data_IF_907896341170
#
_entry.id   IF_907896341170
#
_cell.length_a   1.000
_cell.length_b   1.000
_cell.length_c   1.000
_cell.angle_alpha   90.00
_cell.angle_beta   90.00
_cell.angle_gamma   90.00
#
_symmetry.space_group_name_H-M   'P 1'
#
loop_
_entity.id
_entity.type
_entity.pdbx_description
1 polymer ?
#
# COMPACT_ATOMS: atom_id res chain seq x y z
N UNK A 1 16.87 36.77 3.38
CA UNK A 1 15.87 36.34 3.54
C UNK A 1 16.07 34.77 3.98
N UNK A 2 15.50 34.45 5.45
CA UNK A 2 15.61 33.31 5.81
C UNK A 2 14.49 32.11 5.21
N UNK A 3 15.15 31.13 4.98
CA UNK A 3 13.94 30.11 4.17
C UNK A 3 13.31 29.49 5.02
N UNK A 4 11.88 29.40 5.52
CA UNK A 4 11.16 28.47 6.26
C UNK A 4 11.23 27.31 6.41
N UNK A 5 11.29 26.66 7.92
CA UNK A 5 11.45 25.47 8.22
C UNK A 5 9.89 24.77 8.26
N UNK A 6 9.70 24.03 7.29
CA UNK A 6 8.22 22.95 7.58
C UNK A 6 9.01 21.50 8.03
N UNK A 7 7.99 21.41 9.05
CA UNK A 7 8.31 20.15 9.61
C UNK A 7 7.55 19.02 9.17
N UNK A 8 8.65 18.12 8.76
CA UNK A 8 8.11 16.64 8.27
C UNK A 8 7.52 16.20 9.53
N UNK A 9 6.36 16.01 9.05
CA UNK A 9 5.04 14.91 9.56
C UNK A 9 5.29 13.55 9.57
N UNK A 10 6.25 12.96 10.22
CA UNK A 10 6.77 11.60 9.81
C UNK A 10 5.41 10.48 9.96
N UNK A 11 4.46 10.68 9.52
CA UNK A 11 3.46 9.64 9.39
C UNK A 11 3.80 8.21 9.04
N UNK A 12 4.16 7.16 10.15
CA UNK A 12 4.54 5.85 10.27
C UNK A 12 3.34 5.02 10.22
N UNK A 13 3.11 4.73 9.24
CA UNK A 13 1.69 3.99 8.56
C UNK A 13 1.91 2.66 9.08
N UNK A 14 1.64 1.79 10.09
CA UNK A 14 1.65 0.81 10.35
C UNK A 14 0.80 -0.66 9.75
N UNK A 15 1.69 -1.38 9.64
CA UNK A 15 1.37 -2.39 9.40
C UNK A 15 0.73 -3.30 9.98
N UNK A 16 -0.66 -3.61 9.73
CA UNK A 16 -1.13 -4.77 10.58
C UNK A 16 -1.40 -5.64 9.96
N UNK A 17 -0.93 -6.90 10.48
CA UNK A 17 -1.05 -8.35 10.22
C UNK A 17 -2.76 -8.86 10.56
N UNK A 18 -3.28 -9.24 9.60
CA UNK A 18 -4.58 -10.18 9.73
C UNK A 18 -4.08 -11.21 9.68
N UNK A 19 -3.79 -11.95 11.02
CA UNK A 19 -4.13 -13.50 11.46
C UNK A 19 -5.97 -13.75 11.38
N UNK A 20 -5.88 -14.87 10.20
CA UNK A 20 -7.22 -15.34 9.46
C UNK A 20 -7.30 -16.75 10.26
N UNK A 21 -8.07 -16.78 11.43
CA UNK A 21 -8.60 -18.22 11.94
C UNK A 21 -9.30 -18.90 11.26
N UNK A 22 -8.75 -19.82 11.10
CA UNK A 22 -9.40 -21.10 10.58
C UNK A 22 -10.44 -21.80 11.54
N UNK A 23 -11.42 -21.33 10.84
CA UNK A 23 -12.96 -22.35 11.78
C UNK A 23 -13.54 -23.62 11.01
N UNK A 24 -13.17 -24.49 11.67
CA UNK A 24 -13.12 -26.18 11.26
C UNK A 24 -14.40 -26.54 11.64
N UNK A 25 -15.61 -26.67 10.84
CA UNK A 25 -16.94 -26.77 10.93
C UNK A 25 -17.54 -28.33 10.62
N UNK A 26 -17.47 -29.20 12.05
CA UNK A 26 -17.09 -30.23 11.97
C UNK A 26 -18.91 -30.64 11.70
N UNK A 27 -19.05 -31.63 10.96
CA UNK A 27 -20.36 -32.07 10.35
C UNK A 27 -21.04 -33.27 11.45
N UNK A 28 -22.15 -33.40 11.61
CA UNK A 28 -22.35 -34.24 12.68
C UNK A 28 -23.56 -35.77 11.43
N UNK A 29 -23.17 -37.02 11.33
CA UNK A 29 -23.78 -37.54 10.86
C UNK A 29 -25.67 -38.15 11.18
N UNK A 30 -26.23 -37.81 10.48
CA UNK A 30 -27.86 -38.19 10.53
C UNK A 30 -27.82 -39.74 10.47
N UNK A 31 -28.34 -40.26 11.36
CA UNK A 31 -28.84 -41.91 11.62
C UNK A 31 -30.25 -41.70 11.17
N UNK A 32 -30.32 -42.13 9.60
CA UNK A 32 -31.58 -43.07 9.18
C UNK A 32 -32.10 -43.79 9.54
N UNK A 33 -33.11 -44.32 9.94
CA UNK A 33 -33.64 -45.77 10.35
C UNK A 33 -34.07 -46.22 9.56
N UNK A 34 -34.00 -47.53 8.98
CA UNK A 34 -34.54 -48.10 7.82
C UNK A 34 -35.50 -49.24 8.62
N UNK A 35 -36.62 -48.75 8.15
CA UNK A 35 -37.92 -49.44 8.75
C UNK A 35 -38.87 -50.58 7.78
N UNK A 36 -38.18 -51.49 7.86
CA UNK A 36 -38.97 -52.33 6.67
C UNK A 36 -39.19 -53.74 7.01
N UNK A 37 -39.86 -53.74 8.10
CA UNK A 37 -40.49 -54.56 8.03
C UNK A 37 -42.43 -54.58 7.63
N UNK A 38 -42.47 -55.65 6.32
CA UNK A 38 -43.60 -55.96 5.34
C UNK A 38 -43.79 -57.16 4.65
N UNK A 39 -43.17 -57.93 5.99
CA UNK A 39 -43.99 -59.22 5.44
C UNK A 39 -44.70 -59.98 6.28
N UNK A 40 -46.52 -60.35 5.86
CA UNK A 40 -47.15 -60.35 6.54
C UNK A 40 -48.05 -60.59 5.60
N UNK A 41 -47.73 -62.29 5.02
CA UNK A 41 -48.57 -62.89 3.05
C UNK A 41 -49.79 -63.58 4.37
N UNK A 42 -50.92 -63.51 4.26
CA UNK A 42 -51.94 -64.01 4.78
C UNK A 42 -52.16 -65.30 3.99
N UNK A 43 -52.04 -66.63 4.31
CA UNK A 43 -52.08 -67.48 3.21
C UNK A 43 -53.38 -68.25 3.84
N UNK A 44 -54.23 -68.17 2.82
CA UNK A 44 -55.61 -68.66 2.98
C UNK A 44 -55.72 -70.25 2.21
N UNK A 45 -56.07 -71.00 3.21
CA UNK A 45 -55.64 -72.59 3.16
C UNK A 45 -57.03 -72.72 2.82
N UNK A 46 -57.70 -73.00 1.22
CA UNK A 46 -59.24 -73.42 0.64
C UNK A 46 -59.21 -75.10 0.80
N UNK A 47 -58.52 -75.48 1.65
CA UNK A 47 -58.91 -77.13 1.68
C UNK A 47 -59.63 -77.38 3.12
N UNK A 48 -59.92 -76.22 3.94
CA UNK A 48 -60.99 -76.17 5.21
C UNK A 48 -62.28 -75.77 3.72
N UNK A 49 -62.98 -75.48 2.86
CA UNK A 49 -63.62 -76.11 2.44
C UNK A 49 -64.29 -77.20 1.46
N UNK A 50 -64.51 -78.41 2.20
CA UNK A 50 -64.79 -79.67 1.71
C UNK A 50 -65.18 -79.93 0.85
N UNK A 51 -65.08 -79.34 -0.64
CA UNK A 51 -65.72 -79.15 -2.35
C UNK A 51 -64.41 -80.30 -3.00
N UNK A 52 -64.72 -81.38 -2.29
CA UNK A 52 -63.87 -82.47 -3.21
C UNK A 52 -64.87 -83.22 -3.48
N UNK A 53 -66.43 -83.16 -4.16
CA UNK A 53 -66.95 -84.50 -4.87
C UNK A 53 -66.93 -84.68 -6.32
N UNK A 54 -66.12 -86.49 -6.57
CA UNK A 54 -66.07 -86.95 -7.43
C UNK A 54 -67.16 -86.88 -8.18
N UNK A 55 -66.99 -86.74 -9.53
CA UNK A 55 -67.65 -87.24 -10.91
C UNK A 55 -68.79 -87.07 -11.08
N UNK A 56 -69.64 -86.30 -11.71
CA UNK A 56 -70.82 -86.93 -13.02
C UNK A 56 -70.29 -85.16 -14.50
N UNK A 57 -70.19 -84.93 -15.00
CA UNK A 57 -70.31 -84.01 -16.17
C UNK A 57 -71.37 -82.88 -16.10
N UNK A 58 -70.75 -81.57 -15.19
CA UNK A 58 -71.50 -80.58 -14.83
C UNK A 58 -71.92 -79.79 -15.62
N UNK A 59 -71.03 -79.60 -17.02
CA UNK A 59 -72.02 -79.29 -18.23
C UNK A 59 -73.51 -79.37 -18.74
N UNK A 60 -73.01 -80.76 -18.71
CA UNK A 60 -74.61 -81.46 -19.27
C UNK A 60 -75.70 -81.24 -18.49
N UNK A 61 -75.87 -81.42 -17.23
CA UNK A 61 -76.77 -80.54 -16.29
C UNK A 61 -77.04 -78.65 -16.64
N UNK A 62 -75.88 -78.12 -16.83
CA UNK A 62 -76.02 -76.45 -17.03
C UNK A 62 -77.02 -76.13 -18.30
N UNK A 63 -76.57 -77.11 -19.59
CA UNK A 63 -77.59 -76.67 -20.77
C UNK A 63 -79.21 -77.32 -20.98
N UNK A 64 -79.44 -77.65 -20.20
CA UNK A 64 -81.46 -77.88 -20.15
C UNK A 64 -81.56 -77.00 -19.30
N UNK A 65 -82.35 -75.91 -19.43
CA UNK A 65 -83.16 -74.79 -18.37
C UNK A 65 -84.40 -75.81 -18.02
N UNK A 66 -84.87 -76.26 -16.77
CA UNK A 66 -85.52 -76.57 -16.52
C UNK A 66 -86.29 -75.78 -15.41
N UNK A 67 -86.05 -74.75 -15.37
CA UNK A 67 -87.07 -73.48 -14.89
C UNK A 67 -88.02 -72.80 -15.69
N UNK A 68 -88.77 -72.33 -14.99
CA UNK A 68 -89.92 -71.67 -15.76
C UNK A 68 -90.12 -70.56 -15.69
N UNK A 69 -90.01 -69.93 -17.05
CA UNK A 69 -90.28 -68.36 -16.96
C UNK A 69 -90.65 -67.90 -15.81
N UNK A 70 -92.14 -68.34 -15.08
CA UNK A 70 -92.12 -67.51 -13.94
C UNK A 70 -91.27 -67.50 -12.50
N UNK A 71 -90.57 -68.66 -12.49
CA UNK A 71 -89.63 -69.08 -11.02
C UNK A 71 -88.57 -68.38 -11.33
N UNK A 72 -87.83 -68.48 -12.54
CA UNK A 72 -86.78 -67.50 -13.26
C UNK A 72 -86.90 -65.95 -13.04
N UNK A 73 -88.00 -65.44 -13.39
CA UNK A 73 -88.55 -64.10 -13.29
C UNK A 73 -88.73 -63.38 -11.41
N UNK A 74 -89.31 -64.38 -10.62
CA UNK A 74 -89.20 -64.65 -9.28
C UNK A 74 -87.89 -64.18 -8.68
N UNK A 75 -86.72 -64.93 -9.10
CA UNK A 75 -85.33 -65.20 -8.74
C UNK A 75 -84.81 -64.12 -9.14
N UNK A 76 -85.04 -63.35 -10.09
CA UNK A 76 -84.43 -62.22 -10.53
C UNK A 76 -85.09 -61.43 -9.70
N UNK A 77 -86.40 -60.78 -9.44
CA UNK A 77 -86.85 -59.97 -8.65
C UNK A 77 -86.33 -60.14 -7.52
N UNK A 78 -85.90 -61.30 -6.81
CA UNK A 78 -85.55 -61.42 -5.74
C UNK A 78 -84.10 -60.98 -5.24
N UNK A 79 -83.28 -61.03 -6.34
CA UNK A 79 -81.67 -60.97 -6.50
C UNK A 79 -81.29 -59.68 -7.12
N UNK A 80 -82.10 -59.16 -7.97
CA UNK A 80 -82.14 -57.58 -8.05
C UNK A 80 -81.38 -56.64 -7.14
N UNK A 81 -82.66 -56.81 -6.06
CA UNK A 81 -82.11 -55.77 -4.67
C UNK A 81 -80.89 -55.95 -4.18
N UNK A 82 -80.40 -57.41 -4.55
CA UNK A 82 -79.25 -57.53 -3.81
C UNK A 82 -78.22 -57.58 -4.86
N UNK A 83 -78.39 -57.38 -6.12
CA UNK A 83 -77.34 -56.91 -6.94
C UNK A 83 -77.09 -55.07 -7.48
N UNK A 84 -77.96 -54.53 -6.86
CA UNK A 84 -77.86 -52.90 -6.70
C UNK A 84 -76.79 -52.76 -5.48
N UNK A 85 -75.59 -52.86 -6.38
CA UNK A 85 -74.38 -52.00 -5.91
C UNK A 85 -74.44 -50.41 -5.67
N UNK A 86 -75.17 -50.42 -3.76
CA UNK A 86 -74.84 -49.00 -3.32
C UNK A 86 -73.69 -48.56 -3.17
N UNK A 87 -73.03 -47.92 -3.88
CA UNK A 87 -72.08 -47.60 -3.83
C UNK A 87 -71.53 -46.20 -2.66
N UNK A 88 -71.67 -46.47 -1.84
CA UNK A 88 -71.73 -45.63 -0.15
C UNK A 88 -70.12 -45.27 -0.50
N UNK A 89 -70.32 -43.91 -0.32
CA UNK A 89 -68.55 -43.14 -0.28
C UNK A 89 -67.90 -43.75 0.94
N UNK A 90 -67.28 -44.51 0.87
CA UNK A 90 -66.56 -44.90 2.08
C UNK A 90 -65.11 -44.23 1.66
N UNK A 91 -65.08 -43.97 3.54
CA UNK A 91 -63.37 -43.19 3.39
C UNK A 91 -62.42 -44.15 2.96
N UNK A 92 -62.73 -45.40 2.83
CA UNK A 92 -61.89 -46.70 2.11
C UNK A 92 -62.01 -46.74 1.16
N UNK A 93 -62.26 -46.23 -0.23
CA UNK A 93 -62.37 -46.13 -1.34
C UNK A 93 -61.25 -45.39 -2.10
N UNK A 94 -60.42 -46.62 -2.29
CA UNK A 94 -59.24 -46.03 -3.08
C UNK A 94 -59.60 -45.46 -4.53
N UNK A 95 -60.61 -45.47 -4.92
CA UNK A 95 -61.16 -44.59 -6.27
C UNK A 95 -61.34 -43.19 -5.85
N UNK A 96 -61.78 -43.04 -5.06
CA UNK A 96 -61.58 -41.45 -3.95
C UNK A 96 -60.23 -41.05 -4.28
N UNK A 97 -59.40 -41.50 -3.64
CA UNK A 97 -58.03 -41.33 -3.52
C UNK A 97 -57.32 -41.48 -4.65
N UNK A 98 -57.91 -42.08 -5.39
CA UNK A 98 -56.95 -41.85 -7.30
C UNK A 98 -57.74 -40.99 -7.53
N UNK A 99 -58.63 -40.20 -7.82
CA UNK A 99 -59.35 -38.98 -8.20
C UNK A 99 -58.54 -37.92 -7.20
N UNK A 100 -58.92 -37.47 -6.16
CA UNK A 100 -57.47 -37.04 -5.45
C UNK A 100 -56.61 -37.17 -5.33
N UNK A 101 -55.44 -37.69 -5.94
CA UNK A 101 -54.52 -37.58 -6.22
C UNK A 101 -54.03 -37.28 -7.41
N UNK A 102 -54.81 -37.47 -8.67
CA UNK A 102 -54.94 -37.18 -9.46
C UNK A 102 -55.41 -35.55 -10.08
N UNK A 103 -56.11 -35.27 -9.21
CA UNK A 103 -56.65 -33.90 -8.80
C UNK A 103 -55.16 -32.83 -8.48
N UNK A 104 -54.71 -33.76 -7.41
CA UNK A 104 -53.22 -32.64 -7.09
C UNK A 104 -52.73 -32.55 -7.69
N UNK A 105 -52.24 -33.73 -8.30
CA UNK A 105 -50.96 -34.33 -9.48
C UNK A 105 -51.13 -33.03 -11.05
N UNK A 106 -52.18 -32.68 -11.05
CA UNK A 106 -52.62 -31.51 -12.34
C UNK A 106 -52.79 -30.34 -11.52
N UNK A 107 -52.79 -30.18 -10.42
CA UNK A 107 -52.53 -28.91 -9.74
C UNK A 107 -51.25 -28.82 -9.88
N UNK A 108 -50.32 -29.76 -9.06
CA UNK A 108 -48.88 -29.39 -8.97
C UNK A 108 -48.01 -29.49 -10.55
N UNK A 109 -48.71 -29.78 -11.13
CA UNK A 109 -48.13 -29.68 -12.80
C UNK A 109 -48.49 -27.72 -13.17
N UNK A 110 -50.26 -27.69 -12.58
CA UNK A 110 -50.41 -26.35 -12.86
C UNK A 110 -49.39 -25.60 -12.45
N UNK A 111 -49.12 -25.46 -10.71
CA UNK A 111 -48.36 -24.55 -10.21
C UNK A 111 -46.93 -24.08 -10.36
N UNK A 112 -46.54 -25.97 -10.81
CA UNK A 112 -45.00 -26.19 -11.19
C UNK A 112 -44.65 -24.95 -13.06
N UNK A 113 -45.82 -25.67 -13.72
CA UNK A 113 -45.58 -24.87 -14.75
C UNK A 113 -46.04 -23.12 -14.84
N UNK A 114 -46.40 -22.60 -14.11
CA UNK A 114 -46.48 -21.45 -13.73
C UNK A 114 -45.56 -20.72 -13.13
N UNK A 115 -44.46 -21.30 -11.84
CA UNK A 115 -43.32 -20.88 -11.63
C UNK A 115 -42.34 -21.04 -11.92
N UNK A 116 -42.27 -22.40 -12.60
CA UNK A 116 -40.99 -22.42 -14.04
C UNK A 116 -40.71 -21.61 -14.41
N UNK A 117 -41.27 -20.81 -15.22
CA UNK A 117 -40.88 -19.62 -16.23
C UNK A 117 -41.01 -18.34 -15.42
N UNK A 118 -41.29 -18.29 -14.66
CA UNK A 118 -40.93 -17.26 -13.79
C UNK A 118 -39.27 -17.01 -12.83
N UNK A 119 -39.00 -18.31 -12.19
CA UNK A 119 -37.85 -18.87 -11.86
C UNK A 119 -36.85 -18.58 -12.61
N UNK A 120 -36.83 -19.06 -13.89
CA UNK A 120 -36.18 -19.13 -15.25
C UNK A 120 -36.26 -17.42 -15.85
N UNK A 121 -36.70 -16.98 -16.00
CA UNK A 121 -37.14 -15.39 -16.14
C UNK A 121 -36.18 -14.59 -15.24
N UNK A 122 -35.92 -15.05 -13.87
CA UNK A 122 -35.40 -14.43 -13.06
C UNK A 122 -34.09 -14.93 -13.03
N UNK A 123 -33.82 -16.00 -13.17
CA UNK A 123 -32.18 -16.37 -13.51
C UNK A 123 -31.67 -15.97 -14.84
N UNK A 124 -32.32 -15.67 -15.66
CA UNK A 124 -31.38 -14.76 -16.77
C UNK A 124 -31.45 -13.52 -16.63
N UNK A 125 -32.76 -12.73 -16.16
CA UNK A 125 -32.35 -11.33 -15.36
C UNK A 125 -31.13 -11.09 -14.58
N UNK A 126 -30.85 -12.19 -13.57
CA UNK A 126 -29.59 -11.84 -12.61
C UNK A 126 -28.57 -12.27 -13.26
N UNK A 127 -28.30 -13.20 -14.55
CA UNK A 127 -27.53 -13.26 -15.12
C UNK A 127 -27.02 -12.05 -16.13
N UNK A 128 -28.06 -11.74 -17.00
CA UNK A 128 -27.84 -10.55 -17.13
C UNK A 128 -26.82 -9.00 -16.01
N UNK A 129 -27.62 -9.02 -15.12
CA UNK A 129 -27.09 -7.85 -14.26
C UNK A 129 -26.10 -8.26 -13.55
N UNK A 130 -25.57 -9.65 -13.72
CA UNK A 130 -23.85 -10.07 -12.97
C UNK A 130 -22.92 -9.93 -14.25
N UNK A 131 -23.74 -9.89 -15.39
CA UNK A 131 -22.73 -9.53 -16.79
C UNK A 131 -22.25 -8.20 -16.98
N UNK A 132 -23.51 -7.17 -16.61
CA UNK A 132 -23.23 -5.71 -16.62
C UNK A 132 -22.69 -5.71 -15.50
N UNK A 133 -22.35 -5.89 -14.23
CA UNK A 133 -21.65 -5.92 -13.08
C UNK A 133 -19.95 -6.03 -13.11
N UNK A 134 -20.23 -7.22 -13.76
CA UNK A 134 -18.60 -7.70 -14.15
C UNK A 134 -18.15 -6.77 -15.19
N UNK A 135 -18.65 -6.30 -16.07
CA UNK A 135 -18.07 -5.73 -17.32
C UNK A 135 -17.79 -4.21 -16.86
N UNK A 136 -18.56 -3.91 -15.75
CA UNK A 136 -18.38 -2.45 -15.22
C UNK A 136 -17.52 -2.51 -14.14
N UNK A 137 -17.16 -3.78 -13.63
CA UNK A 137 -16.20 -3.99 -12.77
C UNK A 137 -14.39 -3.56 -13.44
N UNK A 138 -14.84 -4.74 -14.03
CA UNK A 138 -13.22 -4.74 -15.38
C UNK A 138 -13.59 -3.71 -15.96
N UNK A 139 -14.12 -2.66 -16.25
CA UNK A 139 -13.96 -0.90 -16.79
C UNK A 139 -13.37 -0.23 -15.60
N UNK A 140 -13.74 -0.28 -14.43
CA UNK A 140 -13.45 0.14 -13.20
C UNK A 140 -11.95 -0.06 -12.62
N UNK A 141 -11.81 -1.29 -12.89
CA UNK A 141 -10.56 -1.66 -12.29
C UNK A 141 -9.71 -1.52 -13.39
N UNK A 142 -9.33 -1.12 -14.58
CA UNK A 142 -8.83 -1.17 -15.77
C UNK A 142 -8.66 0.53 -15.58
N UNK A 143 -9.66 1.65 -14.88
CA UNK A 143 -9.70 2.68 -15.07
C UNK A 143 -8.21 3.16 -13.51
N UNK A 144 -8.83 2.50 -12.85
CA UNK A 144 -8.43 2.96 -11.14
C UNK A 144 -6.66 2.07 -11.73
N UNK A 145 -6.49 1.33 -12.35
CA UNK A 145 -5.33 0.59 -12.30
C UNK A 145 -4.28 1.49 -13.33
N UNK A 146 -5.04 2.53 -14.32
CA UNK A 146 -4.55 3.52 -14.75
C UNK A 146 -4.05 4.45 -13.96
N UNK A 147 -5.17 5.20 -13.35
CA UNK A 147 -5.15 6.58 -12.52
C UNK A 147 -3.76 5.81 -11.46
N UNK A 148 -3.54 4.81 -10.54
CA UNK A 148 -2.58 4.30 -9.79
C UNK A 148 -1.29 4.58 -10.50
N UNK A 149 -1.13 3.67 -11.83
CA UNK A 149 -0.01 3.92 -12.63
C UNK A 149 0.53 5.41 -12.56
N UNK A 150 -0.23 6.22 -13.05
CA UNK A 150 0.07 7.55 -12.60
C UNK A 150 0.43 8.07 -11.47
N UNK A 151 -0.33 7.84 -11.00
CA UNK A 151 -0.10 8.42 -9.70
C UNK A 151 1.23 7.91 -8.67
N UNK A 152 1.61 6.56 -8.72
CA UNK A 152 2.90 6.39 -8.85
C UNK A 152 4.04 7.08 -9.22
N UNK A 153 3.89 6.91 -10.67
CA UNK A 153 4.61 7.46 -11.56
C UNK A 153 4.84 9.71 -10.65
N UNK A 154 3.79 9.82 -10.39
CA UNK A 154 3.82 11.75 -9.87
C UNK A 154 4.60 11.86 -8.71
N UNK A 155 4.68 9.90 -7.66
CA UNK A 155 4.92 9.74 -6.47
C UNK A 155 6.23 10.05 -6.63
N UNK A 156 7.20 8.84 -7.48
CA UNK A 156 8.05 8.74 -8.20
C UNK A 156 8.85 9.98 -8.20
N UNK A 157 8.34 10.48 -8.98
CA UNK A 157 8.94 11.97 -9.75
C UNK A 157 9.48 12.79 -8.51
N UNK A 158 8.05 13.27 -7.73
CA UNK A 158 8.18 13.92 -6.79
C UNK A 158 9.12 13.79 -5.77
N UNK A 159 9.54 12.85 -5.34
CA UNK A 159 11.06 12.21 -4.68
C UNK A 159 12.04 12.41 -5.14
N UNK A 160 11.72 12.05 -6.70
CA UNK A 160 13.27 12.35 -7.70
C UNK A 160 13.34 13.81 -7.22
N UNK A 161 12.50 15.26 -7.61
CA UNK A 161 12.79 16.71 -7.48
C UNK A 161 12.98 17.19 -6.17
N UNK A 162 12.59 15.82 -5.33
CA UNK A 162 12.68 16.60 -3.99
C UNK A 162 14.21 16.40 -3.44
N UNK A 163 14.64 15.46 -3.87
CA UNK A 163 16.44 14.61 -3.83
C UNK A 163 17.41 15.60 -4.12
N UNK A 164 16.98 15.88 -5.30
CA UNK A 164 17.83 16.90 -6.72
C UNK A 164 17.57 18.18 -5.94
N UNK A 165 16.20 18.93 -5.13
CA UNK A 165 16.39 19.82 -4.50
C UNK A 165 16.75 20.08 -3.63
N UNK A 166 17.04 19.29 -2.64
CA UNK A 166 18.19 18.70 -1.77
C UNK A 166 19.18 18.91 -1.20
N UNK A 167 19.84 18.20 -2.86
CA UNK A 167 20.87 18.05 -3.17
C UNK A 167 21.66 19.00 -3.51
N UNK A 168 20.94 19.99 -4.52
CA UNK A 168 21.23 21.61 -5.07
C UNK A 168 20.77 23.03 -3.63
N UNK A 169 20.30 22.44 -2.70
CA UNK A 169 20.17 23.29 -1.55
C UNK A 169 21.94 22.94 -0.40
N UNK A 170 22.51 21.92 -0.39
CA UNK A 170 22.96 21.86 0.19
C UNK A 170 24.25 22.52 -0.61
N UNK A 171 23.99 22.07 -1.72
CA UNK A 171 25.23 22.77 -2.17
C UNK A 171 25.59 24.33 -2.70
N UNK A 172 24.36 24.74 -2.44
CA UNK A 172 24.20 26.09 -2.47
C UNK A 172 24.71 26.87 -1.30
N UNK A 173 24.20 26.19 0.00
CA UNK A 173 24.72 26.60 1.52
C UNK A 173 26.52 25.85 1.66
N UNK A 174 26.94 24.82 1.12
CA UNK A 174 28.40 24.80 0.70
C UNK A 174 29.11 26.14 -0.25
N UNK A 175 28.52 26.55 -1.41
CA UNK A 175 29.07 27.59 -1.57
C UNK A 175 29.26 29.09 -1.19
N UNK A 176 28.31 28.61 -0.56
CA UNK A 176 27.71 30.54 0.15
C UNK A 176 28.85 30.30 1.55
N UNK A 177 29.10 29.12 2.25
CA UNK A 177 29.96 29.01 3.11
C UNK A 177 31.49 29.61 2.46
N UNK A 178 32.00 29.25 1.37
CA UNK A 178 32.82 29.06 0.82
C UNK A 178 33.59 30.78 -0.03
N UNK A 179 32.14 31.23 -0.23
CA UNK A 179 32.36 32.56 -0.33
C UNK A 179 32.41 33.57 0.69
N UNK A 180 31.96 33.45 2.01
CA UNK A 180 31.78 33.97 2.91
C UNK A 180 33.20 33.98 3.44
N UNK A 181 33.83 32.54 3.32
CA UNK A 181 35.62 32.43 3.77
C UNK A 181 36.47 33.40 2.92
N UNK A 182 36.11 33.18 1.19
CA UNK A 182 36.98 34.28 0.19
C UNK A 182 36.95 35.47 0.98
N UNK A 183 35.52 36.10 1.67
CA UNK A 183 35.23 37.35 1.43
C UNK A 183 35.79 37.63 2.78
N UNK A 184 36.47 37.01 3.89
CA UNK A 184 37.11 36.95 5.08
C UNK A 184 38.32 37.06 4.79
N UNK A 185 38.85 35.97 4.00
CA UNK A 185 40.25 36.04 3.42
C UNK A 185 40.63 37.47 2.78
N UNK A 186 39.92 37.75 1.79
CA UNK A 186 39.73 39.13 1.36
C UNK A 186 39.98 40.41 1.99
N UNK A 187 39.03 40.39 3.07
CA UNK A 187 39.01 41.81 4.06
C UNK A 187 40.41 41.69 5.16
N UNK A 188 40.92 40.09 5.41
CA UNK A 188 42.02 40.35 5.99
C UNK A 188 43.32 40.58 5.15
N UNK A 189 43.41 40.11 4.13
CA UNK A 189 44.40 40.51 3.04
C UNK A 189 44.33 41.75 2.85
N UNK A 190 43.18 42.92 2.71
CA UNK A 190 43.24 44.18 2.60
C UNK A 190 43.67 45.18 3.95
N UNK A 191 43.25 44.32 5.20
CA UNK A 191 43.59 44.99 6.18
C UNK A 191 45.12 44.70 6.55
N UNK A 192 45.59 43.60 5.91
CA UNK A 192 47.52 43.59 5.81
C UNK A 192 48.04 44.70 4.70
N UNK A 193 47.45 44.46 3.68
CA UNK A 193 47.76 46.20 2.62
C UNK A 193 47.60 46.78 3.22
N UNK A 194 46.14 47.51 3.99
CA UNK A 194 46.40 48.92 4.28
C UNK A 194 47.17 49.18 5.71
N UNK A 195 47.84 48.10 6.02
CA UNK A 195 48.56 48.07 7.45
C UNK A 195 50.01 48.25 6.92
N UNK A 196 50.83 47.56 6.01
CA UNK A 196 51.94 47.91 5.41
C UNK A 196 51.79 49.02 4.62
N UNK A 197 50.98 49.38 4.00
CA UNK A 197 50.83 50.51 3.24
C UNK A 197 51.00 51.76 4.32
N UNK A 198 50.47 51.83 5.05
CA UNK A 198 50.61 52.56 6.24
C UNK A 198 51.69 52.65 7.18
N UNK A 199 52.76 51.23 7.01
CA UNK A 199 53.86 50.88 7.73
C UNK A 199 55.23 51.67 6.30
N UNK A 200 54.57 51.52 5.24
CA UNK A 200 55.60 52.05 3.91
C UNK A 200 55.47 53.51 3.31
N UNK A 201 54.00 53.88 3.88
CA UNK A 201 53.73 55.22 3.86
C UNK A 201 54.42 56.28 5.04
N UNK A 202 54.36 55.47 6.51
CA UNK A 202 55.32 56.10 7.14
C UNK A 202 56.06 56.25 6.98
N UNK A 203 57.04 57.58 6.57
CA UNK A 203 58.28 58.29 6.41
C UNK A 203 59.34 58.15 7.53
N UNK A 204 58.87 57.30 8.48
CA UNK A 204 59.69 57.36 9.68
C UNK A 204 60.75 56.58 9.70
N UNK A 205 61.30 55.38 8.81
CA UNK A 205 62.56 55.12 8.10
C UNK A 205 63.32 55.96 7.54
N UNK A 206 62.61 56.54 6.56
CA UNK A 206 64.14 57.43 5.99
C UNK A 206 63.87 58.78 6.92
N UNK A 207 62.82 59.29 7.65
CA UNK A 207 63.43 60.24 9.00
C UNK A 207 64.38 59.90 9.59
N UNK A 208 64.42 58.46 10.26
CA UNK A 208 65.74 57.83 11.03
C UNK A 208 66.75 57.84 10.49
N UNK A 209 66.65 57.18 9.35
CA UNK A 209 68.23 57.17 8.42
C UNK A 209 68.42 58.69 7.95
N UNK A 210 67.47 60.04 7.62
CA UNK A 210 67.81 61.29 7.60
C UNK A 210 68.20 62.27 9.03
N UNK A 211 68.16 61.77 10.11
CA UNK A 211 68.31 61.83 11.63
C UNK A 211 70.07 61.03 11.39
N UNK A 212 69.91 60.07 11.76
CA UNK A 212 71.75 59.11 11.39
C UNK A 212 72.52 60.34 10.42
N UNK A 213 72.08 60.10 9.17
CA UNK A 213 72.79 61.05 8.58
C UNK A 213 73.15 62.43 8.87
N UNK A 214 72.50 63.51 9.06
CA UNK A 214 72.86 64.65 10.12
C UNK A 214 73.74 64.16 11.05
N UNK A 215 73.67 63.74 11.92
CA UNK A 215 74.29 63.17 13.15
C UNK A 215 75.65 62.67 13.07
N UNK A 216 75.70 62.14 11.73
CA UNK A 216 77.40 62.06 11.21
C UNK A 216 78.04 63.05 10.42
N UNK A 217 77.28 64.16 9.77
CA UNK A 217 77.64 65.51 9.11
C UNK A 217 78.20 66.08 10.40
N UNK A 218 77.59 66.01 11.62
CA UNK A 218 77.91 67.23 13.02
C UNK A 218 79.17 66.73 13.35
N UNK A 219 79.18 65.14 13.91
CA UNK A 219 79.77 64.39 13.69
C UNK A 219 81.20 64.23 13.04
N UNK A 220 81.43 64.29 11.43
CA UNK A 220 82.32 64.95 11.03
C UNK A 220 82.91 66.54 10.62
N UNK A 221 81.88 67.22 11.12
CA UNK A 221 82.30 68.51 11.50
C UNK A 221 83.16 68.93 12.39
N UNK A 222 82.81 68.26 13.58
CA UNK A 222 83.45 68.73 14.88
C UNK A 222 84.61 67.77 15.10
N UNK A 223 84.79 66.60 13.96
CA UNK A 223 86.15 65.68 14.37
C UNK A 223 87.41 66.85 13.33
N UNK A 224 86.86 67.59 12.22
CA UNK A 224 87.62 68.51 11.04
C UNK A 224 88.01 69.97 12.09
N UNK A 225 87.11 70.28 12.80
CA UNK A 225 87.43 71.35 13.61
C UNK A 225 88.23 70.69 14.91
N UNK A 226 88.49 69.75 15.18
CA UNK A 226 89.33 68.82 16.05
C UNK A 226 91.37 68.69 15.70
N UNK A 227 90.77 68.15 14.31
CA UNK A 227 91.87 68.17 13.09
C UNK A 227 92.98 69.27 12.65
N UNK A 228 91.62 70.82 12.85
CA UNK A 228 92.36 71.87 12.60
C UNK A 228 92.92 72.23 13.87
N UNK A 229 92.19 72.52 14.77
CA UNK A 229 92.90 72.78 16.33
C UNK A 229 94.40 72.08 16.37
N UNK A 230 94.42 70.54 15.99
CA UNK A 230 95.57 69.55 16.32
C UNK A 230 96.82 70.44 15.76
N UNK A 231 96.13 70.37 14.09
CA UNK A 231 96.93 70.76 13.01
C UNK A 231 97.45 72.36 13.55
N UNK A 232 96.50 73.37 13.59
CA UNK A 232 97.45 74.77 14.28
C UNK A 232 98.21 74.26 15.42
N UNK A 233 97.69 73.34 16.56
CA UNK A 233 99.06 73.01 17.43
C UNK A 233 100.11 72.35 17.33
N UNK A 234 100.38 71.72 16.13
CA UNK A 234 101.79 71.07 15.75
C UNK A 234 102.21 72.32 15.45
N UNK A 235 101.79 72.69 14.41
CA UNK A 235 102.16 73.72 13.72
C UNK A 235 102.80 74.93 14.40
N UNK A 236 102.26 75.16 15.60
CA UNK A 236 102.88 76.17 16.73
C UNK A 236 103.87 75.62 17.64
N UNK A 237 103.96 74.24 17.76
CA UNK A 237 104.91 73.69 18.64
C UNK A 237 106.12 73.43 17.66
N UNK A 238 106.01 73.30 16.13
CA UNK A 238 107.06 73.69 15.08
C UNK A 238 107.59 74.93 14.94
N UNK A 239 106.77 75.64 14.87
CA UNK A 239 107.13 77.02 15.07
C UNK A 239 107.93 77.87 16.40
N UNK A 240 107.59 77.34 17.20
CA UNK A 240 108.14 77.46 19.15
C UNK A 240 109.36 76.87 18.96
N UNK A 241 109.56 75.45 18.64
CA UNK A 241 110.73 74.76 18.66
C UNK A 241 111.35 75.39 17.04
N UNK A 242 111.05 75.74 16.34
CA UNK A 242 112.20 76.48 15.26
C UNK A 242 112.67 77.53 15.80
N UNK A 243 111.43 78.73 16.01
CA UNK A 243 112.20 80.02 17.11
C UNK A 243 113.28 79.65 18.31
N UNK A 244 113.26 78.59 18.85
CA UNK A 244 113.82 78.12 20.51
C UNK A 244 114.96 78.01 19.80
N UNK A 245 115.17 77.45 18.68
CA UNK A 245 116.06 77.22 18.07
C UNK A 245 117.23 77.92 17.02
N UNK A 246 116.54 79.27 16.57
CA UNK A 246 117.32 80.28 16.23
C UNK A 246 117.46 81.20 17.51
N UNK A 247 116.25 81.15 18.41
CA UNK A 247 116.99 81.87 20.10
C UNK A 247 118.57 80.80 20.84
N UNK A 248 118.33 80.09 21.04
CA UNK A 248 119.66 79.41 20.83
C UNK A 248 120.77 79.89 19.80
N UNK A 249 120.71 79.99 18.72
CA UNK A 249 121.88 80.05 18.33
C UNK A 249 122.07 81.57 18.46
N UNK A 250 120.85 82.45 18.81
CA UNK A 250 121.76 83.94 19.18
C UNK A 250 122.53 83.98 20.38
N UNK A 251 121.54 83.49 21.35
CA UNK A 251 122.63 83.43 22.62
C UNK A 251 124.44 82.26 22.79
N UNK A 252 124.93 81.57 21.10
CA UNK A 252 126.23 81.64 21.30
C UNK A 252 127.04 82.10 20.35
N UNK A 253 126.44 83.61 20.99
CA UNK A 253 127.80 84.58 20.72
C UNK A 253 128.46 85.59 21.61
#
# INVERSE_FOLDING_TARGET
MIPPKEEDEDTAVDEQDDDDDDDDVAEEPTTFLDDDDDDNVIEIDLKAQGLVTESKNPLQSVLQSTTDSISWKQEVERVAPQLKITLRQDAKDWRLHLEQMNSMHKTVEQKIGNVGPFLDSMSKDIGKTLERISVREKSLNTQLSSMMSKFKRATDTRAELREKYKAASVGVSSRTETLDRISDDIEQLKQQIEEQGAKSSDGAPLVKIKQAVSKLEEALQTMNVQIGALEQSILNTYLRDHFNFSANLLNIV
#
